data_IF_870754848763
#
_entry.id   IF_870754848763
#
_cell.length_a   1.000
_cell.length_b   1.000
_cell.length_c   1.000
_cell.angle_alpha   90.00
_cell.angle_beta   90.00
_cell.angle_gamma   90.00
#
_symmetry.space_group_name_H-M   'P 1'
#
loop_
_entity.id
_entity.type
_entity.pdbx_description
1 polymer ?
#
# COMPACT_ATOMS: atom_id res chain seq x y z
N UNK A 1 -32.29 -62.15 -8.03
CA UNK A 1 -32.85 -61.33 -7.79
C UNK A 1 -33.47 -61.13 -5.94
N UNK A 2 -33.57 -62.15 -5.33
CA UNK A 2 -33.70 -61.61 -4.23
C UNK A 2 -32.27 -61.71 -2.86
N UNK A 3 -31.38 -61.95 -3.56
CA UNK A 3 -30.02 -62.06 -2.76
C UNK A 3 -29.77 -60.69 -3.13
N UNK A 4 -29.69 -59.79 -4.23
CA UNK A 4 -29.36 -58.47 -4.13
C UNK A 4 -30.13 -57.16 -3.84
N UNK A 5 -31.88 -57.60 -3.83
CA UNK A 5 -32.10 -57.07 -2.61
C UNK A 5 -32.22 -56.94 -1.44
N UNK A 6 -31.38 -58.18 -1.01
CA UNK A 6 -30.93 -57.99 0.70
C UNK A 6 -29.93 -56.91 1.00
N UNK A 7 -28.78 -57.36 0.19
CA UNK A 7 -27.70 -56.47 -0.05
C UNK A 7 -27.82 -55.10 0.07
N UNK A 8 -28.59 -54.08 -0.83
CA UNK A 8 -28.92 -53.27 -0.78
C UNK A 8 -29.63 -52.81 0.20
N UNK A 9 -30.38 -53.22 0.95
CA UNK A 9 -31.09 -52.66 2.35
C UNK A 9 -30.12 -53.01 3.13
N UNK A 10 -29.66 -53.96 3.13
CA UNK A 10 -28.06 -53.93 4.42
C UNK A 10 -26.70 -52.71 3.91
N UNK A 11 -26.68 -52.49 3.15
CA UNK A 11 -25.87 -51.32 2.74
C UNK A 11 -26.72 -50.08 3.33
N UNK A 12 -28.04 -49.83 2.85
CA UNK A 12 -28.58 -48.39 2.94
C UNK A 12 -28.64 -48.29 4.63
N UNK A 13 -29.33 -49.48 5.50
CA UNK A 13 -28.61 -49.56 6.67
C UNK A 13 -27.55 -48.69 7.27
N UNK A 14 -26.72 -49.55 6.53
CA UNK A 14 -25.10 -48.84 7.49
C UNK A 14 -24.93 -47.44 7.23
N UNK A 15 -25.68 -47.22 5.75
CA UNK A 15 -25.46 -45.64 5.84
C UNK A 15 -25.88 -44.43 6.88
N UNK A 16 -27.46 -45.12 7.11
CA UNK A 16 -28.14 -44.30 8.20
C UNK A 16 -27.44 -44.34 9.06
N UNK A 17 -26.58 -45.31 9.92
CA UNK A 17 -25.87 -44.93 11.13
C UNK A 17 -25.02 -44.29 11.43
N UNK A 18 -24.51 -43.80 10.53
CA UNK A 18 -23.47 -42.72 10.11
C UNK A 18 -23.58 -41.59 10.76
N UNK A 19 -25.03 -41.01 10.65
CA UNK A 19 -24.95 -39.37 10.97
C UNK A 19 -25.50 -39.41 12.36
N UNK A 20 -25.71 -40.77 13.16
CA UNK A 20 -26.05 -40.75 14.27
C UNK A 20 -25.21 -40.05 15.51
N UNK A 21 -24.13 -39.77 15.10
CA UNK A 21 -22.60 -39.82 15.93
C UNK A 21 -22.17 -37.93 16.07
N UNK A 22 -23.03 -36.82 15.47
CA UNK A 22 -23.21 -35.79 15.59
C UNK A 22 -24.06 -34.94 16.35
N UNK A 23 -23.23 -34.95 18.06
CA UNK A 23 -24.33 -34.31 18.96
C UNK A 23 -23.80 -32.76 18.78
N UNK A 24 -24.74 -31.99 18.30
CA UNK A 24 -24.05 -30.88 18.33
C UNK A 24 -24.18 -30.64 19.66
N UNK A 25 -23.49 -29.82 20.40
CA UNK A 25 -23.45 -29.02 22.02
C UNK A 25 -23.69 -27.69 21.56
N UNK A 26 -24.46 -26.75 23.13
CA UNK A 26 -24.87 -25.65 22.56
C UNK A 26 -24.27 -24.83 23.91
N UNK A 27 -23.09 -24.23 23.56
CA UNK A 27 -22.69 -22.99 24.40
C UNK A 27 -23.45 -21.71 24.45
N UNK A 28 -23.51 -21.03 25.72
CA UNK A 28 -24.05 -19.99 25.93
C UNK A 28 -22.83 -19.07 26.89
N UNK A 29 -23.13 -17.49 26.96
CA UNK A 29 -22.30 -16.71 27.57
C UNK A 29 -22.60 -15.53 27.80
N UNK A 30 -21.85 -14.44 28.02
CA UNK A 30 -22.07 -12.88 28.25
C UNK A 30 -20.59 -12.35 27.76
N UNK A 31 -20.52 -11.18 26.76
CA UNK A 31 -18.69 -11.15 26.61
C UNK A 31 -19.38 -9.67 27.19
N UNK A 32 -18.06 -9.24 27.90
CA UNK A 32 -18.01 -7.56 28.85
C UNK A 32 -16.85 -7.00 28.79
N UNK A 33 -16.77 -6.19 29.08
CA UNK A 33 -15.40 -5.23 28.67
C UNK A 33 -14.73 -5.49 30.73
N UNK A 34 -13.78 -4.67 30.64
CA UNK A 34 -13.16 -4.55 32.45
C UNK A 34 -13.59 -3.98 32.88
N UNK A 35 -14.39 -3.17 32.81
CA UNK A 35 -15.11 -2.66 33.48
C UNK A 35 -16.70 -3.16 34.10
N UNK A 36 -17.30 -4.15 33.59
CA UNK A 36 -18.13 -5.19 33.40
C UNK A 36 -19.55 -4.72 32.92
N UNK A 37 -19.33 -3.71 31.87
CA UNK A 37 -20.39 -3.39 31.07
C UNK A 37 -20.52 -4.69 29.83
N UNK A 38 -21.62 -5.06 29.61
CA UNK A 38 -22.21 -5.65 28.68
C UNK A 38 -21.74 -5.45 26.94
N UNK A 39 -21.08 -5.66 26.36
CA UNK A 39 -20.59 -5.91 24.70
C UNK A 39 -21.72 -6.41 23.42
N UNK A 40 -21.66 -5.45 23.19
CA UNK A 40 -22.73 -5.29 22.08
C UNK A 40 -21.75 -5.79 20.43
N UNK A 41 -22.24 -6.52 19.96
CA UNK A 41 -21.99 -6.75 18.38
C UNK A 41 -20.19 -7.43 18.57
N UNK A 42 -20.22 -7.61 19.12
CA UNK A 42 -18.74 -8.99 19.72
C UNK A 42 -18.83 -10.26 18.36
N UNK A 43 -18.29 -10.46 18.02
CA UNK A 43 -18.12 -11.43 16.66
C UNK A 43 -17.44 -12.92 17.80
N UNK A 44 -17.80 -13.78 17.82
CA UNK A 44 -17.81 -14.77 18.01
C UNK A 44 -17.85 -16.28 17.28
N UNK A 45 -16.58 -16.53 16.87
CA UNK A 45 -16.43 -17.88 16.16
C UNK A 45 -15.87 -19.03 16.52
N UNK A 46 -15.92 -20.15 16.02
CA UNK A 46 -15.25 -21.10 15.69
C UNK A 46 -13.98 -21.60 15.20
N UNK A 47 -12.78 -21.40 15.70
CA UNK A 47 -11.75 -21.44 15.08
C UNK A 47 -11.54 -23.28 14.16
N UNK A 48 -10.70 -21.62 12.82
CA UNK A 48 -10.81 -22.93 11.22
C UNK A 48 -12.17 -22.97 11.19
N UNK A 49 -13.13 -22.39 11.30
CA UNK A 49 -14.61 -22.82 10.46
C UNK A 49 -15.45 -21.60 10.33
N UNK A 50 -16.65 -21.40 9.55
CA UNK A 50 -17.20 -20.23 9.07
C UNK A 50 -18.11 -20.28 10.25
N UNK A 51 -18.52 -20.92 11.57
CA UNK A 51 -19.61 -21.04 12.07
C UNK A 51 -19.09 -20.23 13.12
N UNK A 52 -20.26 -19.04 13.00
CA UNK A 52 -19.99 -17.84 14.49
C UNK A 52 -21.30 -17.63 14.49
N UNK A 53 -21.61 -16.61 15.63
CA UNK A 53 -22.60 -15.65 15.77
C UNK A 53 -22.34 -14.57 16.34
N UNK A 54 -23.13 -13.41 17.03
CA UNK A 54 -22.51 -12.23 17.48
C UNK A 54 -23.27 -12.07 19.07
N UNK A 55 -22.70 -11.14 19.57
CA UNK A 55 -23.42 -10.89 20.75
C UNK A 55 -24.91 -9.47 20.85
N UNK A 56 -25.62 -9.70 21.67
CA UNK A 56 -27.01 -9.01 21.65
C UNK A 56 -26.38 -8.04 22.71
N UNK A 57 -27.84 -6.95 22.28
CA UNK A 57 -27.65 -5.59 22.94
C UNK A 57 -27.20 -5.79 24.50
N UNK A 58 -27.70 -6.97 25.22
CA UNK A 58 -27.09 -7.45 26.67
C UNK A 58 -25.60 -8.39 26.58
N UNK A 59 -25.14 -8.22 25.59
CA UNK A 59 -23.67 -8.69 25.45
C UNK A 59 -24.20 -10.40 25.67
N UNK A 60 -24.93 -10.95 25.31
CA UNK A 60 -24.87 -12.40 25.32
C UNK A 60 -24.99 -13.26 24.07
N UNK A 61 -24.66 -14.30 24.16
CA UNK A 61 -24.41 -14.82 22.82
C UNK A 61 -24.72 -16.35 23.20
N UNK A 62 -25.42 -16.79 22.00
CA UNK A 62 -25.46 -18.38 22.07
C UNK A 62 -24.47 -19.24 20.63
N UNK A 63 -24.33 -20.37 20.55
CA UNK A 63 -23.27 -21.07 19.52
C UNK A 63 -23.39 -22.32 19.62
N UNK A 64 -23.93 -22.99 18.54
CA UNK A 64 -23.97 -24.36 18.34
C UNK A 64 -22.99 -24.80 18.18
N UNK A 65 -21.77 -25.46 18.42
CA UNK A 65 -20.69 -26.24 18.62
C UNK A 65 -20.49 -27.42 18.11
N UNK A 66 -20.16 -28.35 17.22
CA UNK A 66 -19.98 -29.32 16.74
C UNK A 66 -19.07 -30.38 17.54
N UNK A 67 -19.81 -31.29 17.59
CA UNK A 67 -19.41 -32.44 18.74
C UNK A 67 -17.83 -32.46 18.79
N UNK A 68 -17.15 -32.32 19.98
CA UNK A 68 -15.21 -32.49 20.31
C UNK A 68 -14.96 -31.13 20.75
N UNK A 69 -13.47 -30.84 21.19
CA UNK A 69 -13.24 -29.61 21.55
C UNK A 69 -13.42 -28.72 20.58
N UNK A 70 -13.44 -27.53 20.56
CA UNK A 70 -13.52 -26.61 20.17
C UNK A 70 -12.64 -25.16 20.55
N UNK A 71 -12.03 -24.13 19.66
CA UNK A 71 -11.76 -23.24 20.50
C UNK A 71 -12.81 -22.12 19.74
N UNK A 72 -13.54 -21.00 20.80
CA UNK A 72 -14.23 -19.57 20.48
C UNK A 72 -13.03 -18.52 20.38
N UNK A 73 -13.07 -18.02 19.04
CA UNK A 73 -12.68 -16.87 18.87
C UNK A 73 -13.59 -15.71 19.11
N UNK A 74 -13.18 -14.89 20.14
CA UNK A 74 -13.92 -13.70 20.54
C UNK A 74 -13.20 -12.50 19.89
N UNK A 75 -13.72 -11.52 18.99
CA UNK A 75 -13.19 -10.04 18.32
C UNK A 75 -14.00 -9.17 18.39
N UNK A 76 -13.46 -8.08 18.48
CA UNK A 76 -13.99 -6.95 18.41
C UNK A 76 -13.44 -5.81 17.85
N UNK A 77 -13.48 -4.63 17.45
CA UNK A 77 -12.80 -3.75 16.99
C UNK A 77 -12.37 -3.04 18.09
N UNK A 78 -11.09 -2.60 17.93
CA UNK A 78 -10.53 -2.36 19.32
C UNK A 78 -10.39 -2.88 19.80
N UNK A 79 -10.74 -3.88 20.55
CA UNK A 79 -9.93 -4.95 21.85
C UNK A 79 -9.33 -6.12 21.03
N UNK A 80 -8.53 -6.55 22.41
CA UNK A 80 -7.59 -7.71 22.12
C UNK A 80 -8.89 -9.40 21.78
N UNK A 81 -8.48 -9.89 20.89
CA UNK A 81 -8.83 -11.01 20.66
C UNK A 81 -8.32 -12.10 21.41
N UNK A 82 -9.70 -12.75 21.84
CA UNK A 82 -9.68 -13.73 23.39
C UNK A 82 -10.18 -15.27 22.53
N UNK A 83 -9.37 -16.54 22.98
CA UNK A 83 -9.69 -17.54 22.55
C UNK A 83 -9.79 -18.59 23.71
N UNK A 84 -11.03 -19.15 23.79
CA UNK A 84 -11.57 -19.96 24.83
C UNK A 84 -11.27 -21.62 24.57
N UNK A 85 -10.98 -22.34 25.18
CA UNK A 85 -11.47 -23.95 24.69
C UNK A 85 -12.81 -24.12 25.58
N UNK A 86 -13.39 -24.55 24.43
CA UNK A 86 -15.01 -25.39 25.45
C UNK A 86 -14.80 -26.89 24.90
N UNK A 87 -15.32 -27.51 25.58
CA UNK A 87 -15.30 -29.32 25.17
C UNK A 87 -16.69 -29.71 25.90
N UNK A 88 -17.51 -29.16 26.31
CA UNK A 88 -19.21 -29.41 26.43
C UNK A 88 -19.99 -28.44 26.53
N UNK A 89 -21.21 -28.58 25.93
CA UNK A 89 -22.45 -27.35 26.83
C UNK A 89 -22.02 -26.83 28.54
N UNK A 90 -22.15 -25.62 27.96
CA UNK A 90 -22.03 -24.65 29.53
C UNK A 90 -21.85 -23.48 29.08
N UNK A 91 -22.33 -22.55 30.05
CA UNK A 91 -21.93 -21.13 29.95
C UNK A 91 -20.54 -20.69 30.05
N UNK A 92 -20.05 -19.68 28.99
CA UNK A 92 -18.55 -19.27 29.05
C UNK A 92 -18.79 -18.13 28.91
N UNK A 93 -18.31 -17.50 30.27
CA UNK A 93 -18.11 -15.75 29.96
C UNK A 93 -16.72 -14.98 29.37
N UNK A 94 -16.90 -14.28 28.92
CA UNK A 94 -15.71 -13.68 28.18
C UNK A 94 -15.35 -11.83 28.94
N UNK A 95 -13.91 -11.38 29.04
CA UNK A 95 -13.90 -10.47 29.51
C UNK A 95 -13.32 -9.64 28.25
N UNK A 96 -13.15 -8.78 27.34
CA UNK A 96 -12.26 -8.45 26.83
C UNK A 96 -11.65 -7.50 26.81
N UNK A 97 -10.32 -7.32 26.79
CA UNK A 97 -9.45 -6.22 27.55
C UNK A 97 -9.01 -5.03 25.61
N UNK A 98 -9.40 -3.84 26.15
CA UNK A 98 -8.78 -3.19 25.57
C UNK A 98 -7.64 -3.00 24.83
N UNK A 99 -7.26 -3.01 23.33
CA UNK A 99 -6.13 -2.67 22.59
C UNK A 99 -5.50 -1.88 22.75
N UNK A 100 -4.68 -1.67 24.10
CA UNK A 100 -3.93 -0.64 24.05
C UNK A 100 -2.57 -0.01 22.98
N UNK A 101 -2.10 -1.55 22.49
CA UNK A 101 -0.90 -1.54 21.64
C UNK A 101 -1.11 -0.82 20.33
N UNK A 102 -2.41 -0.18 20.23
CA UNK A 102 -2.07 1.03 19.37
C UNK A 102 -1.88 2.53 19.45
N UNK A 103 -1.43 2.44 20.75
CA UNK A 103 -0.79 3.79 21.18
C UNK A 103 0.72 3.65 21.75
N UNK A 104 1.66 2.38 21.19
CA UNK A 104 2.69 2.35 21.19
C UNK A 104 3.64 2.33 20.05
N UNK A 105 3.10 3.15 18.55
CA UNK A 105 3.71 3.24 18.35
C UNK A 105 5.54 3.83 18.25
N UNK A 106 6.55 3.20 18.30
CA UNK A 106 7.39 3.58 18.48
C UNK A 106 8.00 3.97 17.25
N UNK A 107 8.83 4.96 17.30
CA UNK A 107 9.30 5.77 16.69
C UNK A 107 11.25 6.16 16.64
N UNK A 108 11.57 5.30 15.69
CA UNK A 108 13.34 5.76 15.75
C UNK A 108 13.44 6.60 15.59
N UNK A 109 14.21 7.42 16.66
CA UNK A 109 14.60 8.49 16.92
C UNK A 109 16.47 8.97 17.00
N UNK A 110 16.61 8.96 15.40
CA UNK A 110 18.60 9.23 15.97
C UNK A 110 18.88 7.55 15.90
N UNK A 111 19.59 6.95 17.08
CA UNK A 111 20.20 5.93 17.82
C UNK A 111 19.24 5.15 18.49
N UNK A 112 18.49 5.71 18.71
CA UNK A 112 17.13 5.42 20.17
C UNK A 112 15.92 5.31 19.38
N UNK A 113 15.12 4.25 20.01
CA UNK A 113 13.44 4.09 19.89
C UNK A 113 12.96 4.70 21.10
N UNK A 114 11.98 5.68 21.23
CA UNK A 114 10.84 6.44 21.60
C UNK A 114 9.41 6.03 21.50
N UNK A 115 8.77 5.95 22.57
CA UNK A 115 7.37 6.54 21.77
C UNK A 115 6.88 7.36 21.35
N UNK A 116 6.21 7.40 20.67
CA UNK A 116 5.31 8.89 19.88
C UNK A 116 5.16 9.38 20.86
N UNK A 117 4.27 9.29 21.62
CA UNK A 117 3.85 10.36 22.48
C UNK A 117 4.97 11.23 23.37
N UNK A 118 6.50 10.04 23.73
CA UNK A 118 7.09 11.08 24.37
C UNK A 118 8.13 11.70 23.61
N UNK A 119 7.84 11.87 22.16
CA UNK A 119 8.74 12.53 21.41
C UNK A 119 8.62 14.34 21.45
N UNK A 120 9.14 15.50 21.44
CA UNK A 120 8.86 16.67 21.63
C UNK A 120 8.99 17.42 20.22
N UNK A 121 9.51 16.80 19.37
CA UNK A 121 10.16 17.25 17.96
C UNK A 121 9.29 16.81 16.58
N UNK A 122 8.97 17.92 15.62
CA UNK A 122 7.87 17.67 14.78
C UNK A 122 8.62 16.35 13.55
N UNK A 123 8.04 15.14 14.25
CA UNK A 123 8.55 13.92 13.48
C UNK A 123 7.28 13.23 13.03
N UNK A 124 7.33 13.01 11.17
CA UNK A 124 6.17 11.91 10.87
C UNK A 124 6.84 10.69 10.41
N UNK A 125 5.60 9.84 10.76
CA UNK A 125 6.36 8.19 10.74
C UNK A 125 5.25 7.86 9.30
N UNK A 126 5.64 7.50 8.21
CA UNK A 126 5.33 6.64 6.82
C UNK A 126 5.52 5.40 7.50
N UNK A 127 4.28 4.76 7.87
CA UNK A 127 4.19 2.79 7.83
C UNK A 127 4.09 2.29 6.45
N UNK A 128 4.58 0.79 6.04
CA UNK A 128 5.06 -0.16 5.31
C UNK A 128 3.34 -0.24 4.88
N UNK A 129 2.41 -0.16 5.22
CA UNK A 129 1.09 0.12 4.38
C UNK A 129 0.61 1.13 3.61
N UNK A 130 0.76 2.20 4.04
CA UNK A 130 0.88 3.56 3.69
C UNK A 130 1.98 3.49 1.84
N UNK A 131 3.07 3.29 2.49
CA UNK A 131 3.92 2.57 1.51
C UNK A 131 3.18 2.00 -0.01
N UNK A 132 2.61 0.86 0.28
CA UNK A 132 2.17 -0.52 -0.27
C UNK A 132 1.28 0.19 -1.46
N UNK A 133 0.09 1.15 -0.48
CA UNK A 133 -0.69 1.65 -2.09
C UNK A 133 -0.38 2.45 -2.47
N UNK A 134 0.85 2.86 -2.77
CA UNK A 134 1.19 3.56 -4.14
C UNK A 134 2.21 2.45 -4.74
N UNK A 135 1.82 2.12 -5.93
CA UNK A 135 2.44 0.92 -7.16
C UNK A 135 3.56 1.62 -7.73
N UNK A 136 4.18 2.28 -6.89
CA UNK A 136 5.64 3.08 -7.76
C UNK A 136 6.59 2.11 -7.36
N UNK A 137 7.42 2.38 -8.76
CA UNK A 137 8.62 1.89 -8.80
C UNK A 137 9.75 2.47 -7.45
N UNK A 138 10.20 3.24 -7.21
CA UNK A 138 10.80 4.06 -6.29
C UNK A 138 10.11 4.60 -4.98
N UNK A 139 10.87 4.44 -3.96
CA UNK A 139 10.64 4.80 -2.57
C UNK A 139 10.23 6.24 -2.40
N UNK A 140 10.98 6.71 -2.97
CA UNK A 140 10.63 8.40 -3.23
C UNK A 140 9.32 9.08 -3.45
N UNK A 141 9.17 8.54 -4.49
CA UNK A 141 7.49 8.43 -5.16
C UNK A 141 6.37 7.81 -4.72
N UNK A 142 6.84 7.04 -3.67
CA UNK A 142 5.77 6.55 -2.67
C UNK A 142 5.38 7.75 -1.38
N UNK A 143 6.45 8.26 -0.76
CA UNK A 143 6.32 9.26 0.26
C UNK A 143 5.59 10.63 -0.61
N UNK A 144 5.34 10.82 -1.50
CA UNK A 144 4.69 11.77 -2.14
C UNK A 144 3.47 12.44 -1.66
N UNK A 145 2.73 13.40 -1.10
CA UNK A 145 1.67 13.76 -0.61
C UNK A 145 0.82 12.93 0.52
N UNK A 146 2.11 11.92 1.51
CA UNK A 146 2.54 10.97 2.71
C UNK A 146 2.39 11.57 3.97
N UNK A 147 3.06 12.97 4.19
CA UNK A 147 3.24 13.87 5.11
C UNK A 147 3.04 15.43 4.83
N UNK A 148 2.44 16.18 5.58
CA UNK A 148 2.69 17.22 5.33
C UNK A 148 4.43 17.99 5.31
N UNK A 149 4.19 18.92 4.61
CA UNK A 149 5.84 19.70 4.78
C UNK A 149 7.02 19.07 4.16
N UNK A 150 6.61 17.60 3.35
CA UNK A 150 7.28 16.84 2.37
C UNK A 150 6.99 17.04 1.04
N UNK A 151 7.81 17.51 0.29
CA UNK A 151 7.55 18.07 -1.09
C UNK A 151 8.37 16.96 -1.88
N UNK A 152 7.87 17.00 -2.67
CA UNK A 152 8.32 15.69 -3.34
C UNK A 152 8.40 16.13 -4.88
N UNK A 153 9.57 15.97 -5.52
CA UNK A 153 9.84 16.89 -7.45
C UNK A 153 10.39 15.77 -8.27
N UNK A 154 9.05 15.65 -8.77
CA UNK A 154 10.12 14.23 -10.25
C UNK A 154 10.29 15.21 -11.37
N UNK A 155 11.83 15.57 -11.64
CA UNK A 155 12.19 16.14 -12.63
C UNK A 155 12.11 14.95 -14.28
N UNK A 156 11.83 13.77 -13.60
CA UNK A 156 11.59 13.42 -15.10
C UNK A 156 11.70 11.74 -15.19
N UNK A 157 10.32 11.41 -16.02
CA UNK A 157 9.81 9.92 -15.94
C UNK A 157 10.21 9.17 -16.51
N UNK A 158 11.69 9.30 -16.77
CA UNK A 158 12.66 7.80 -17.39
C UNK A 158 12.56 6.65 -16.39
N UNK A 159 12.26 5.29 -17.00
CA UNK A 159 12.79 4.55 -16.26
C UNK A 159 14.07 4.59 -15.29
N UNK A 160 14.32 4.21 -13.97
CA UNK A 160 15.56 4.48 -13.79
C UNK A 160 16.30 6.11 -13.31
N UNK A 161 15.55 6.88 -13.61
CA UNK A 161 15.69 8.26 -13.47
C UNK A 161 14.55 8.88 -12.91
N UNK A 162 13.65 8.50 -12.79
CA UNK A 162 12.46 8.67 -12.07
C UNK A 162 12.19 9.08 -10.32
N UNK A 163 13.19 8.94 -10.20
CA UNK A 163 13.74 8.98 -8.63
C UNK A 163 12.59 10.70 -8.11
N UNK A 164 11.47 10.71 -7.33
CA UNK A 164 11.65 12.53 -6.99
C UNK A 164 12.28 12.79 -6.10
N UNK A 165 12.93 13.76 -6.09
CA UNK A 165 13.62 14.62 -5.23
C UNK A 165 12.96 14.95 -3.99
N UNK A 166 13.38 15.21 -2.86
CA UNK A 166 12.63 14.87 -1.39
C UNK A 166 13.16 15.96 -0.53
N UNK A 167 12.30 16.81 -0.65
CA UNK A 167 12.59 18.65 0.30
C UNK A 167 11.58 18.65 1.66
N UNK A 168 12.19 18.90 2.83
CA UNK A 168 11.18 18.96 3.41
C UNK A 168 11.42 20.77 4.20
N UNK A 169 10.02 20.71 4.42
CA UNK A 169 9.79 22.81 4.56
C UNK A 169 10.06 23.07 3.61
N UNK A 170 10.32 22.84 2.49
CA UNK A 170 10.69 23.75 1.07
C UNK A 170 11.92 24.53 0.52
N UNK A 171 12.13 25.40 -0.10
CA UNK A 171 13.70 25.65 0.55
C UNK A 171 14.07 25.99 1.51
N UNK A 172 15.07 25.47 2.03
CA UNK A 172 15.39 26.47 3.10
C UNK A 172 17.09 27.46 2.81
N UNK A 173 17.44 26.77 1.51
CA UNK A 173 18.59 28.09 1.46
C UNK A 173 18.76 28.46 -0.43
N UNK A 174 19.52 29.88 -0.38
CA UNK A 174 19.23 30.24 -1.24
C UNK A 174 20.48 30.22 -2.17
N UNK A 175 20.88 29.36 -3.01
CA UNK A 175 22.13 29.32 -4.14
C UNK A 175 22.65 27.72 -4.06
N UNK A 176 23.56 27.63 -5.03
CA UNK A 176 24.34 26.11 -5.10
C UNK A 176 24.65 25.13 -4.35
N UNK A 177 23.58 25.12 -2.95
CA UNK A 177 23.93 24.67 -1.29
C UNK A 177 22.78 22.92 -1.80
N UNK A 178 23.38 21.94 -1.92
CA UNK A 178 22.42 20.71 -1.86
C UNK A 178 21.36 20.98 -0.50
N UNK A 179 20.08 21.02 -1.07
CA UNK A 179 18.94 20.92 -0.26
C UNK A 179 18.58 19.68 -0.16
N UNK A 180 19.35 18.79 -0.30
CA UNK A 180 18.95 17.09 -0.33
C UNK A 180 18.84 16.77 1.36
N UNK A 181 18.02 16.29 1.95
CA UNK A 181 17.79 15.94 3.47
C UNK A 181 18.88 14.86 3.71
N UNK A 182 19.38 14.83 4.96
CA UNK A 182 20.12 13.60 5.03
C UNK A 182 19.11 12.26 4.66
N UNK A 183 19.72 11.00 4.77
CA UNK A 183 18.76 9.46 4.41
C UNK A 183 19.45 8.82 5.37
N UNK A 184 18.71 8.33 6.26
CA UNK A 184 19.58 7.46 6.95
C UNK A 184 18.73 5.75 7.07
N UNK A 185 19.85 5.16 6.65
CA UNK A 185 18.91 3.72 6.72
C UNK A 185 19.30 2.58 7.70
N UNK A 186 18.87 2.05 8.54
CA UNK A 186 19.22 1.33 9.71
C UNK A 186 20.18 1.82 10.43
N UNK A 187 19.81 3.21 10.81
CA UNK A 187 21.28 4.01 11.50
C UNK A 187 22.82 4.72 10.99
N UNK A 188 22.68 4.12 9.47
CA UNK A 188 23.84 4.51 8.36
C UNK A 188 23.57 5.49 7.52
N UNK A 189 24.23 6.63 7.54
CA UNK A 189 23.88 7.57 6.56
C UNK A 189 24.29 6.74 5.04
N UNK A 190 23.61 7.14 4.09
CA UNK A 190 23.60 6.40 3.18
C UNK A 190 23.02 7.69 1.82
N UNK A 191 23.39 7.44 0.51
CA UNK A 191 22.76 8.16 -0.63
C UNK A 191 21.54 8.61 -1.07
N UNK A 192 20.94 9.60 -1.55
CA UNK A 192 19.48 9.22 -1.79
C UNK A 192 19.25 8.02 -2.95
N UNK A 193 20.47 7.61 -4.00
CA UNK A 193 20.31 6.89 -4.79
C UNK A 193 19.81 5.55 -4.20
N UNK A 194 20.90 5.52 -3.15
CA UNK A 194 20.40 4.05 -2.14
C UNK A 194 19.12 4.03 -1.59
N UNK A 195 18.48 4.65 -1.19
CA UNK A 195 17.20 4.89 -0.59
C UNK A 195 15.99 5.26 -1.66
N UNK A 196 16.41 5.34 -2.77
CA UNK A 196 15.03 5.77 -3.95
C UNK A 196 15.10 4.24 -4.11
N UNK A 197 16.01 3.45 -4.42
CA UNK A 197 16.22 2.31 -4.95
C UNK A 197 15.59 1.00 -3.79
N UNK A 198 15.33 1.29 -2.68
CA UNK A 198 14.70 0.93 -1.81
C UNK A 198 13.30 0.17 -2.05
N UNK A 199 13.32 -1.33 -1.72
CA UNK A 199 12.16 -2.06 -1.96
C UNK A 199 11.13 -1.60 -0.83
N UNK A 200 10.09 -0.93 -1.19
CA UNK A 200 9.29 -0.82 0.16
C UNK A 200 8.24 -1.77 0.74
N UNK A 201 8.71 -2.84 0.46
CA UNK A 201 8.39 -4.43 1.02
C UNK A 201 9.48 -4.11 2.18
N UNK A 202 10.34 -4.33 1.70
CA UNK A 202 11.50 -4.40 3.02
C UNK A 202 11.41 -3.09 3.91
N UNK A 203 10.58 -2.01 3.69
CA UNK A 203 10.53 -1.18 4.58
C UNK A 203 9.65 -1.50 5.99
N UNK A 204 9.79 -1.54 7.23
CA UNK A 204 9.24 -1.28 8.42
C UNK A 204 8.08 0.42 8.61
N UNK A 205 9.42 1.26 8.80
CA UNK A 205 8.62 2.53 8.87
C UNK A 205 9.97 3.73 8.31
N UNK A 206 9.35 4.78 7.61
CA UNK A 206 9.97 6.18 7.12
C UNK A 206 9.40 6.80 7.93
N UNK A 207 11.05 7.49 8.99
CA UNK A 207 10.31 8.68 10.03
C UNK A 207 11.28 9.73 9.36
N UNK A 208 10.38 10.89 9.20
CA UNK A 208 10.97 12.20 8.54
C UNK A 208 11.11 13.16 9.73
N UNK A 209 12.30 13.67 9.94
CA UNK A 209 12.09 14.47 10.90
C UNK A 209 12.58 16.06 10.56
N UNK A 210 11.84 16.95 10.99
CA UNK A 210 11.96 18.08 10.17
C UNK A 210 11.91 19.28 10.79
N UNK A 211 12.15 18.99 12.23
CA UNK A 211 12.33 20.44 13.04
C UNK A 211 14.06 20.00 13.54
N UNK A 212 14.81 21.02 13.32
CA UNK A 212 16.53 21.27 14.14
C UNK A 212 16.73 20.74 15.14
N UNK A 213 15.78 20.42 16.16
CA UNK A 213 15.64 19.64 17.48
C UNK A 213 15.85 18.05 17.50
N UNK A 214 14.99 17.50 16.89
CA UNK A 214 14.85 16.26 16.23
C UNK A 214 16.12 15.96 15.39
N UNK A 215 16.27 16.57 14.36
CA UNK A 215 17.88 16.37 13.48
C UNK A 215 19.01 16.32 14.23
N UNK A 216 18.70 17.38 15.55
CA UNK A 216 20.02 17.95 16.12
C UNK A 216 21.17 16.75 15.80
N UNK A 217 21.07 15.40 16.22
CA UNK A 217 21.67 14.52 16.43
C UNK A 217 22.46 14.00 15.35
N UNK A 218 22.13 14.58 13.89
CA UNK A 218 22.73 14.06 12.53
C UNK A 218 23.61 15.57 12.66
N UNK A 219 23.81 16.43 13.25
CA UNK A 219 24.92 17.35 13.38
C UNK A 219 23.78 18.21 11.92
N UNK A 220 25.26 18.76 11.45
CA UNK A 220 24.94 20.15 10.47
C UNK A 220 24.04 19.48 9.00
N UNK A 221 25.02 17.85 8.94
CA UNK A 221 23.88 17.23 7.68
C UNK A 221 22.42 17.46 8.23
N UNK A 222 22.15 17.11 8.81
CA UNK A 222 20.85 17.52 9.59
C UNK A 222 19.47 18.71 9.34
N UNK A 223 20.32 19.43 9.16
CA UNK A 223 19.89 20.84 8.94
C UNK A 223 18.90 21.33 7.87
N UNK A 224 18.91 20.36 6.63
CA UNK A 224 17.70 20.40 5.86
C UNK A 224 16.17 19.17 6.16
N UNK A 225 16.43 18.57 6.87
CA UNK A 225 15.70 17.60 7.90
C UNK A 225 16.35 16.03 7.56
N UNK A 226 15.92 15.09 8.24
CA UNK A 226 16.47 13.74 7.96
C UNK A 226 15.48 12.92 7.87
N UNK A 227 15.60 11.79 6.90
CA UNK A 227 14.78 10.38 6.22
C UNK A 227 15.62 9.62 7.00
N UNK A 228 14.71 8.55 7.79
CA UNK A 228 15.22 7.58 8.79
C UNK A 228 14.06 6.78 8.29
N UNK A 229 15.33 5.63 7.65
CA UNK A 229 13.93 4.17 6.69
C UNK A 229 14.86 3.16 8.14
N UNK A 230 13.39 2.63 8.75
CA UNK A 230 14.07 1.40 9.18
C UNK A 230 13.40 0.12 8.45
N UNK A 231 14.57 -0.98 8.13
CA UNK A 231 14.17 -1.76 7.61
C UNK A 231 13.51 -3.29 8.10
N UNK A 232 12.62 -3.89 7.78
CA UNK A 232 11.93 -4.86 7.93
C UNK A 232 12.91 -6.15 8.89
N UNK A 233 13.10 -6.56 10.21
CA UNK A 233 13.60 -7.79 11.09
C UNK A 233 13.03 -8.82 11.23
N UNK A 234 13.52 -10.06 10.72
CA UNK A 234 12.57 -11.19 10.95
C UNK A 234 12.12 -11.21 12.30
N UNK A 235 11.43 -12.22 12.23
CA UNK A 235 10.30 -12.27 13.51
C UNK A 235 10.55 -13.49 13.89
N UNK A 236 10.91 -13.86 15.38
CA UNK A 236 10.29 -15.41 15.86
C UNK A 236 9.36 -15.82 15.88
N UNK A 237 8.89 -17.15 15.14
CA UNK A 237 7.87 -17.53 14.56
C UNK A 237 8.26 -18.34 13.40
N UNK A 238 7.12 -19.08 12.78
CA UNK A 238 7.13 -20.06 11.93
C UNK A 238 7.67 -19.26 10.13
N UNK A 239 8.11 -19.40 9.33
CA UNK A 239 8.69 -19.14 8.49
C UNK A 239 7.48 -18.51 7.59
N UNK A 240 7.38 -17.64 7.12
CA UNK A 240 6.58 -16.90 6.51
C UNK A 240 6.90 -16.86 5.10
N UNK A 241 5.98 -16.95 4.10
CA UNK A 241 6.98 -16.76 2.58
C UNK A 241 5.64 -16.03 1.76
N UNK A 242 5.89 -14.49 1.28
CA UNK A 242 5.14 -13.71 0.94
C UNK A 242 5.67 -13.57 -0.48
N UNK A 243 4.81 -13.35 -1.55
CA UNK A 243 4.87 -13.13 -3.49
C UNK A 243 3.89 -12.67 -3.46
N UNK A 244 4.34 -11.34 -4.12
CA UNK A 244 3.35 -10.88 -4.72
C UNK A 244 3.64 -10.25 -6.32
N UNK A 245 3.06 -9.73 -7.49
CA UNK A 245 3.68 -9.71 -8.73
C UNK A 245 2.12 -8.51 -8.69
N UNK A 246 2.76 -7.46 -9.46
CA UNK A 246 2.42 -6.32 -9.59
C UNK A 246 2.19 -6.09 -11.55
N UNK A 247 1.28 -6.27 -11.93
CA UNK A 247 1.32 -6.06 -13.34
C UNK A 247 0.40 -4.36 -13.67
N UNK A 248 0.87 -3.47 -14.85
CA UNK A 248 0.38 -2.28 -14.67
C UNK A 248 0.84 -1.69 -16.18
N UNK A 249 0.30 -0.37 -16.64
CA UNK A 249 0.90 0.22 -17.60
C UNK A 249 0.79 1.84 -17.36
N UNK A 250 1.74 2.25 -17.97
CA UNK A 250 2.10 3.41 -17.79
C UNK A 250 1.81 4.64 -19.14
N UNK A 251 1.13 5.61 -18.95
CA UNK A 251 0.70 6.17 -20.22
C UNK A 251 1.19 7.69 -20.19
N UNK A 252 1.38 8.51 -20.45
CA UNK A 252 1.20 10.02 -20.56
C UNK A 252 -0.02 10.54 -20.31
N UNK A 253 -0.12 11.13 -18.94
CA UNK A 253 -1.79 11.68 -18.65
C UNK A 253 -2.26 13.12 -19.72
N UNK A 254 -1.01 13.72 -20.07
CA UNK A 254 -1.61 14.92 -20.85
C UNK A 254 0.01 15.05 -21.93
N UNK A 255 -0.32 15.12 -23.22
CA UNK A 255 0.39 15.87 -24.30
C UNK A 255 0.32 17.15 -24.56
N UNK A 256 1.03 18.02 -25.18
CA UNK A 256 0.75 19.12 -25.50
C UNK A 256 -0.26 18.55 -27.09
N UNK A 257 -1.34 19.57 -27.16
CA UNK A 257 -1.84 19.46 -28.96
C UNK A 257 -1.13 20.38 -29.34
N UNK A 258 -0.34 19.85 -30.75
CA UNK A 258 0.54 20.76 -31.92
C UNK A 258 -0.57 20.77 -32.73
N UNK A 259 -0.59 21.68 -33.53
CA UNK A 259 -1.50 22.35 -35.00
C UNK A 259 -0.79 21.45 -35.97
N UNK A 260 -1.81 20.70 -36.38
CA UNK A 260 -1.73 20.42 -37.38
C UNK A 260 -0.98 20.97 -39.12
N UNK A 261 -0.19 20.34 -39.88
CA UNK A 261 0.53 21.02 -40.96
C UNK A 261 -0.33 22.17 -41.96
N UNK A 262 -1.91 21.76 -41.54
CA UNK A 262 -2.63 22.80 -42.45
C UNK A 262 -3.08 24.09 -42.06
N UNK A 263 -3.07 23.93 -40.49
CA UNK A 263 -3.60 25.13 -39.46
C UNK A 263 -1.99 25.78 -39.21
N UNK A 264 -0.95 25.34 -39.57
CA UNK A 264 0.24 25.85 -39.38
C UNK A 264 1.16 26.50 -40.58
N UNK A 265 0.38 25.87 -41.46
CA UNK A 265 1.33 26.50 -43.05
C UNK A 265 0.16 27.75 -43.80
N UNK A 266 -1.47 27.17 -42.44
CA UNK A 266 -2.03 28.96 -42.98
C UNK A 266 -1.87 29.69 -42.12
N UNK A 267 -1.35 29.31 -41.03
CA UNK A 267 -0.94 30.79 -39.81
C UNK A 267 0.33 31.97 -40.32
N UNK A 268 0.99 30.70 -40.49
CA UNK A 268 2.41 31.07 -41.31
C UNK A 268 2.03 32.28 -42.15
N UNK A 269 1.38 31.76 -43.10
CA UNK A 269 1.00 33.29 -44.58
C UNK A 269 0.17 33.50 -43.67
N UNK A 270 -0.79 33.64 -43.02
CA UNK A 270 -1.33 35.07 -42.23
C UNK A 270 -0.76 36.14 -41.47
N UNK A 271 0.41 35.23 -40.82
CA UNK A 271 1.47 36.04 -40.20
C UNK A 271 2.66 36.99 -41.12
N UNK A 272 2.73 36.15 -42.58
CA UNK A 272 3.49 37.15 -43.31
C UNK A 272 2.76 38.07 -43.72
N UNK A 273 1.44 37.96 -44.27
CA UNK A 273 0.63 38.89 -44.74
C UNK A 273 0.70 40.32 -43.93
N UNK A 274 0.64 39.74 -42.33
CA UNK A 274 0.21 40.72 -40.80
C UNK A 274 2.20 41.71 -41.07
N UNK A 275 2.47 40.94 -41.48
CA UNK A 275 4.10 41.78 -41.24
C UNK A 275 4.11 42.82 -42.84
N UNK A 276 3.38 41.81 -43.58
CA UNK A 276 3.58 43.00 -44.64
C UNK A 276 2.50 42.39 -45.76
N UNK A 277 1.67 43.28 -45.93
CA UNK A 277 0.87 43.17 -46.93
C UNK A 277 0.94 42.84 -48.43
N UNK A 278 2.31 42.92 -49.04
CA UNK A 278 2.35 42.34 -49.95
C UNK A 278 3.65 41.27 -50.17
N UNK A 279 4.09 40.71 -48.89
CA UNK A 279 4.45 39.62 -48.85
C UNK A 279 3.60 38.17 -49.75
N UNK A 280 5.24 37.63 -50.29
CA UNK A 280 4.14 36.38 -51.40
C UNK A 280 3.92 35.17 -49.91
N UNK A 281 2.42 34.59 -50.00
CA UNK A 281 2.64 33.57 -49.61
C UNK A 281 4.08 32.07 -49.28
N UNK A 282 4.19 31.80 -48.45
CA UNK A 282 5.15 30.83 -48.58
C UNK A 282 4.99 29.41 -49.12
N UNK A 283 3.36 29.21 -48.35
CA UNK A 283 2.92 27.97 -48.88
C UNK A 283 1.75 27.96 -49.26
N UNK A 284 1.99 27.39 -50.80
CA UNK A 284 0.84 28.08 -51.61
C UNK A 284 -0.80 27.34 -51.44
N UNK A 285 -1.66 27.99 -52.43
CA UNK A 285 -3.16 27.19 -52.14
C UNK A 285 -3.09 25.77 -52.21
N UNK A 286 -2.55 25.18 -53.54
CA UNK A 286 -2.16 24.16 -53.74
C UNK A 286 -1.82 23.12 -52.75
N UNK A 287 -0.94 23.58 -52.14
CA UNK A 287 0.17 22.88 -51.51
C UNK A 287 -0.63 23.03 -49.59
N UNK A 288 -1.25 24.16 -49.60
CA UNK A 288 -2.57 24.28 -48.25
C UNK A 288 -3.63 22.96 -48.78
N UNK A 289 -4.29 22.75 -49.49
CA UNK A 289 -5.11 21.96 -49.95
C UNK A 289 -4.38 20.62 -50.02
N UNK A 290 -3.36 20.55 -50.63
CA UNK A 290 -2.39 18.98 -49.88
C UNK A 290 -2.36 18.47 -48.86
N UNK A 291 -1.94 19.41 -47.60
CA UNK A 291 -1.87 19.20 -46.42
C UNK A 291 -3.49 19.33 -45.78
N UNK A 292 -4.86 19.89 -46.25
CA UNK A 292 -5.46 19.51 -45.73
C UNK A 292 -6.57 18.32 -46.35
N UNK A 293 -6.17 18.05 -47.65
CA UNK A 293 -6.66 16.54 -48.27
C UNK A 293 -5.89 15.38 -48.11
N UNK A 294 -4.88 15.75 -47.12
CA UNK A 294 -3.69 14.46 -47.00
C UNK A 294 -3.59 13.76 -48.37
N UNK A 295 -3.58 14.30 -49.54
CA UNK A 295 -3.44 13.54 -51.10
C UNK A 295 -1.95 12.55 -51.23
N UNK A 296 -0.84 13.47 -50.62
CA UNK A 296 0.17 12.36 -50.58
C UNK A 296 1.05 13.10 -49.47
N UNK A 297 0.72 12.09 -48.62
CA UNK A 297 1.45 11.51 -46.88
C UNK A 297 2.93 12.22 -47.05
N UNK A 298 3.47 11.74 -48.67
CA UNK A 298 5.51 11.49 -48.19
C UNK A 298 5.32 13.47 -48.59
N UNK A 299 4.67 13.97 -49.70
CA UNK A 299 4.94 15.55 -49.64
C UNK A 299 4.37 16.60 -48.97
N UNK A 300 2.99 16.16 -48.37
CA UNK A 300 2.01 16.98 -47.27
C UNK A 300 1.62 16.08 -45.87
N UNK A 301 3.15 15.63 -44.90
CA UNK A 301 3.53 15.06 -44.08
C UNK A 301 2.23 15.98 -42.93
N UNK A 302 1.38 15.12 -42.22
CA UNK A 302 0.82 15.79 -40.77
C UNK A 302 0.78 14.48 -39.76
N UNK A 303 1.67 14.36 -39.36
CA UNK A 303 2.53 13.19 -38.43
C UNK A 303 2.15 14.19 -36.97
N UNK A 304 1.57 13.59 -36.31
CA UNK A 304 1.17 13.62 -34.75
C UNK A 304 2.62 12.73 -34.14
N UNK A 305 3.80 13.68 -33.99
CA UNK A 305 5.06 13.33 -33.90
C UNK A 305 5.17 12.66 -32.01
N UNK A 306 4.19 13.55 -31.38
CA UNK A 306 4.75 13.20 -29.91
C UNK A 306 3.64 11.76 -29.60
N UNK A 307 2.31 11.79 -30.18
CA UNK A 307 1.61 10.79 -30.24
C UNK A 307 2.53 9.19 -30.55
N UNK A 308 3.39 9.48 -31.79
CA UNK A 308 3.66 8.39 -32.57
C UNK A 308 4.79 7.99 -31.63
N UNK A 309 5.71 9.02 -30.65
CA UNK A 309 6.93 8.49 -30.00
C UNK A 309 6.79 8.05 -28.80
N UNK A 310 5.55 8.75 -27.91
CA UNK A 310 5.08 8.64 -26.40
C UNK A 310 3.53 8.57 -26.27
N UNK A 311 2.80 8.30 -27.57
CA UNK A 311 1.22 8.15 -27.50
C UNK A 311 1.19 6.71 -27.13
N UNK A 312 2.03 5.76 -26.58
CA UNK A 312 1.33 4.28 -26.34
C UNK A 312 1.45 4.21 -24.64
N UNK A 313 1.54 2.82 -24.46
CA UNK A 313 1.44 2.32 -23.03
C UNK A 313 2.43 1.34 -22.59
N UNK A 314 3.32 1.69 -21.91
CA UNK A 314 4.27 1.32 -21.42
C UNK A 314 3.87 -0.06 -20.14
N UNK A 315 3.94 -1.19 -20.79
CA UNK A 315 3.96 -2.20 -19.47
C UNK A 315 4.70 -2.12 -18.31
N UNK A 316 4.50 -2.39 -17.39
CA UNK A 316 5.34 -2.90 -15.95
C UNK A 316 4.99 -3.73 -15.20
N UNK A 317 6.13 -4.85 -14.94
CA UNK A 317 5.93 -5.77 -14.39
C UNK A 317 6.51 -5.66 -13.21
N UNK A 318 6.09 -6.04 -12.04
CA UNK A 318 6.66 -6.36 -10.61
C UNK A 318 6.80 -7.40 -10.05
N UNK A 319 7.70 -8.28 -9.52
CA UNK A 319 8.26 -9.51 -8.69
C UNK A 319 8.44 -9.25 -7.44
N UNK A 320 7.93 -9.48 -6.44
CA UNK A 320 8.84 -9.35 -5.03
C UNK A 320 8.47 -11.16 -4.40
N UNK A 321 9.46 -11.17 -3.32
CA UNK A 321 9.43 -12.30 -2.84
C UNK A 321 10.17 -11.72 -1.37
N UNK A 322 9.55 -12.14 -0.64
CA UNK A 322 10.10 -11.59 0.92
C UNK A 322 9.79 -13.24 2.13
N UNK A 323 10.62 -13.64 2.45
CA UNK A 323 11.06 -14.88 3.40
C UNK A 323 11.14 -14.06 4.89
N UNK A 324 10.57 -14.23 6.04
CA UNK A 324 10.53 -13.88 7.32
C UNK A 324 10.55 -15.51 8.21
N UNK A 325 11.55 -15.49 9.56
CA UNK A 325 11.45 -16.69 10.21
C UNK A 325 12.01 -16.60 11.05
N UNK A 326 12.16 -17.20 12.16
CA UNK A 326 13.17 -17.50 12.95
C UNK A 326 12.83 -18.21 14.41
N UNK A 327 14.06 -18.32 15.14
CA UNK A 327 13.95 -18.23 16.74
C UNK A 327 14.38 -17.49 17.53
N UNK A 328 13.73 -17.26 19.01
CA UNK A 328 14.45 -15.87 19.93
C UNK A 328 16.19 -15.98 19.36
N UNK A 329 16.34 -16.83 19.11
CA UNK A 329 18.05 -16.65 19.02
C UNK A 329 18.79 -16.22 17.70
N UNK A 330 17.69 -16.68 16.46
CA UNK A 330 18.18 -16.20 15.58
C UNK A 330 17.16 -16.02 14.48
N UNK A 331 17.21 -15.01 13.79
CA UNK A 331 15.89 -13.87 13.01
C UNK A 331 16.45 -14.09 11.97
N UNK A 332 15.80 -13.87 10.68
CA UNK A 332 16.23 -13.52 9.44
C UNK A 332 14.37 -13.32 8.46
#
# INVERSE_FOLDING_TARGET
MKKIRLLLILLLSTCFIQQSLAQNYSVSGKATDKTGLPMVGVSVLIKGTTVGTTTNVQGTYTINVPSGTATLVFSYIGMISQEIVVTKSGVVDVVLDDNTDVLNEIVVVGYGSQKRSSVTGSISTVNTKELLQSPVGDLSNALAGRTPGVITKQPAGEPGSDAAQIYIRGNSTFGNATMEPLFVIDGIVRSFRDFSQMDPNEIESVNILKDASSAAIFGVKGANGVVLVTSKRGKAGKLSANYSVNYGFSEVTRLPKNLGSYEYASLYNEAKINDNANASPEFTLDRLEGFRSGSNPDLFPNTDWMDLVIGGNAPRLQHNVSLNGGTEKVKY
#
